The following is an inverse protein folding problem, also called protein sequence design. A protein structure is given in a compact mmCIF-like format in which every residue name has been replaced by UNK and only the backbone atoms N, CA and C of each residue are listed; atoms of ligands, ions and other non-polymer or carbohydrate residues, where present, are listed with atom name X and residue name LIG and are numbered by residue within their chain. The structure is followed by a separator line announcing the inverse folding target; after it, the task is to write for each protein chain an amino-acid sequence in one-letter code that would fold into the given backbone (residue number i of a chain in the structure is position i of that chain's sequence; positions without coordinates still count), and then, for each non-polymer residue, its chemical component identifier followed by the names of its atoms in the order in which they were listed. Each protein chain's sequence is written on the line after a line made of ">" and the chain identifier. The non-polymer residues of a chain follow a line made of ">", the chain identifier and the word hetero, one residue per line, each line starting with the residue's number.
data_IF_269093664003
#
_entry.id   IF_269093664003
#
_cell.length_a   1.000
_cell.length_b   1.000
_cell.length_c   1.000
_cell.angle_alpha   90.00
_cell.angle_beta   90.00
_cell.angle_gamma   90.00
#
_symmetry.space_group_name_H-M   'P 1'
#
loop_
_entity.id
_entity.type
_entity.pdbx_description
1 polymer ?
#
# COMPACT_ATOMS: atom_id res chain seq x y z
N UNK A 1 -52.86 -15.60 31.21
CA UNK A 1 -53.62 -14.81 30.20
C UNK A 1 -53.44 -15.80 28.58
N UNK A 2 -54.30 -16.88 28.32
CA UNK A 2 -53.77 -17.99 27.10
C UNK A 2 -54.27 -17.63 25.67
N UNK A 3 -53.42 -17.84 24.90
CA UNK A 3 -54.03 -17.62 23.88
C UNK A 3 -52.67 -18.59 22.83
N UNK A 4 -53.19 -19.49 22.23
CA UNK A 4 -53.27 -20.24 21.07
C UNK A 4 -54.04 -19.59 20.39
N UNK A 5 -53.66 -19.62 18.90
CA UNK A 5 -53.54 -20.92 17.09
C UNK A 5 -52.60 -20.52 16.50
N UNK A 6 -52.26 -21.23 15.46
CA UNK A 6 -52.94 -22.32 14.97
C UNK A 6 -51.75 -23.21 14.48
N UNK A 7 -51.67 -24.20 14.09
CA UNK A 7 -50.65 -25.38 13.41
C UNK A 7 -51.84 -25.84 11.94
N UNK A 8 -51.42 -26.00 10.88
CA UNK A 8 -51.53 -26.96 9.66
C UNK A 8 -50.15 -26.87 9.01
N UNK A 9 -49.43 -28.29 8.47
CA UNK A 9 -50.18 -29.16 7.50
C UNK A 9 -50.06 -28.66 6.24
N UNK A 10 -49.62 -29.20 4.78
CA UNK A 10 -48.58 -30.28 5.02
C UNK A 10 -47.76 -30.49 3.68
N UNK A 11 -46.80 -31.35 4.27
CA UNK A 11 -46.18 -32.65 3.02
C UNK A 11 -45.45 -31.65 1.50
N UNK A 12 -44.63 -31.98 0.88
CA UNK A 12 -43.80 -33.34 0.99
C UNK A 12 -42.26 -33.24 0.59
N UNK A 13 -41.24 -34.15 0.91
CA UNK A 13 -39.57 -34.05 0.52
C UNK A 13 -39.55 -34.23 -0.57
N UNK A 14 -38.45 -33.75 -1.49
CA UNK A 14 -37.41 -34.63 -1.92
C UNK A 14 -36.14 -34.02 -2.19
N UNK A 15 -34.95 -34.04 -2.15
CA UNK A 15 -33.74 -34.51 -2.31
C UNK A 15 -33.29 -35.05 -3.57
N UNK A 16 -32.33 -35.04 -4.32
CA UNK A 16 -30.88 -34.51 -4.53
C UNK A 16 -30.59 -34.53 -6.26
N UNK A 17 -29.49 -34.52 -6.61
CA UNK A 17 -28.40 -33.39 -6.43
C UNK A 17 -28.11 -32.71 -7.46
N UNK A 18 -27.11 -31.93 -7.45
CA UNK A 18 -26.78 -30.65 -8.81
C UNK A 18 -26.12 -31.82 -10.12
N UNK A 19 -26.38 -31.46 -11.44
CA UNK A 19 -25.78 -31.07 -12.43
C UNK A 19 -26.66 -30.75 -13.54
N UNK A 20 -26.90 -29.51 -13.89
CA UNK A 20 -27.60 -29.54 -15.82
C UNK A 20 -28.11 -27.70 -15.22
N UNK A 21 -27.40 -27.01 -16.20
CA UNK A 21 -28.17 -25.82 -16.50
C UNK A 21 -29.27 -26.20 -17.88
N UNK A 22 -30.17 -25.42 -17.70
CA UNK A 22 -31.32 -24.72 -18.59
C UNK A 22 -31.51 -23.58 -18.95
N UNK A 23 -31.41 -22.88 -19.81
CA UNK A 23 -32.53 -21.27 -19.99
C UNK A 23 -33.74 -21.88 -20.31
N UNK A 24 -35.01 -20.85 -20.39
CA UNK A 24 -35.82 -20.76 -20.91
C UNK A 24 -36.09 -20.14 -22.25
N UNK A 25 -35.57 -21.28 -23.59
CA UNK A 25 -36.64 -21.21 -24.59
C UNK A 25 -36.87 -19.74 -25.15
N UNK A 26 -36.41 -19.34 -25.91
CA UNK A 26 -37.32 -18.31 -27.52
C UNK A 26 -37.19 -19.82 -28.22
N UNK A 27 -37.97 -19.65 -29.09
CA UNK A 27 -38.97 -20.64 -29.76
C UNK A 27 -38.40 -21.15 -30.80
N UNK A 28 -38.54 -22.66 -31.34
CA UNK A 28 -38.41 -23.07 -33.07
C UNK A 28 -37.46 -22.97 -33.52
N UNK A 29 -37.55 -24.43 -34.64
CA UNK A 29 -35.92 -25.05 -34.38
C UNK A 29 -35.49 -25.25 -36.16
N UNK A 30 -33.94 -25.32 -35.44
CA UNK A 30 -32.64 -26.05 -36.92
C UNK A 30 -31.57 -26.83 -35.79
N UNK A 31 -31.73 -27.85 -36.33
CA UNK A 31 -30.54 -28.89 -35.69
C UNK A 31 -28.88 -28.49 -36.21
N UNK A 32 -27.91 -28.43 -35.01
CA UNK A 32 -26.50 -29.10 -35.75
C UNK A 32 -25.83 -29.69 -35.10
N UNK A 33 -24.95 -30.43 -35.28
CA UNK A 33 -23.79 -31.41 -34.83
C UNK A 33 -22.61 -30.82 -34.23
N UNK A 34 -21.50 -31.64 -33.53
CA UNK A 34 -20.24 -31.24 -32.97
C UNK A 34 -19.31 -31.50 -34.73
N UNK A 35 -18.84 -30.41 -34.74
CA UNK A 35 -16.98 -31.33 -34.66
C UNK A 35 -15.87 -30.02 -33.53
N UNK A 36 -14.85 -29.87 -34.05
CA UNK A 36 -14.18 -30.97 -33.48
C UNK A 36 -12.59 -30.25 -34.17
N UNK A 37 -10.94 -30.61 -32.94
CA UNK A 37 -10.24 -30.17 -33.29
C UNK A 37 -9.34 -29.94 -34.69
N UNK A 38 -8.46 -29.04 -34.97
CA UNK A 38 -7.39 -29.45 -35.55
C UNK A 38 -6.29 -28.26 -35.30
N UNK A 39 -4.98 -28.21 -35.46
CA UNK A 39 -3.86 -27.19 -36.06
C UNK A 39 -3.23 -27.32 -37.33
N UNK A 40 -2.53 -26.95 -37.87
CA UNK A 40 -1.31 -26.61 -37.11
C UNK A 40 -0.47 -25.10 -38.06
N UNK A 41 0.76 -24.61 -37.89
CA UNK A 41 1.57 -24.21 -38.27
C UNK A 41 1.43 -23.06 -39.63
N UNK A 42 1.93 -21.93 -39.33
CA UNK A 42 3.14 -21.15 -40.51
C UNK A 42 4.34 -20.77 -39.87
N UNK A 43 5.61 -20.83 -40.35
CA UNK A 43 6.69 -21.03 -40.25
C UNK A 43 7.66 -20.09 -41.27
N UNK A 44 8.33 -19.84 -40.71
CA UNK A 44 9.24 -18.62 -42.04
C UNK A 44 8.96 -17.25 -42.47
N UNK A 45 10.13 -16.13 -42.03
CA UNK A 45 11.18 -16.13 -42.77
C UNK A 45 12.09 -15.54 -42.10
N UNK A 46 13.26 -16.04 -42.09
CA UNK A 46 14.40 -16.09 -42.08
C UNK A 46 15.11 -15.49 -43.40
N UNK A 47 16.17 -14.60 -43.07
CA UNK A 47 16.85 -14.03 -44.73
C UNK A 47 17.15 -13.00 -44.28
N UNK A 48 18.29 -12.08 -44.38
CA UNK A 48 20.03 -12.92 -44.47
C UNK A 48 20.81 -11.61 -43.89
N UNK A 49 21.49 -12.39 -43.69
CA UNK A 49 23.06 -11.20 -43.49
C UNK A 49 23.37 -11.05 -44.93
N UNK A 50 23.79 -9.20 -44.55
CA UNK A 50 24.78 -8.99 -44.89
C UNK A 50 26.65 -8.47 -44.28
N UNK A 51 27.30 -9.32 -43.86
CA UNK A 51 28.67 -9.00 -43.39
C UNK A 51 29.37 -8.35 -44.61
N UNK A 52 29.55 -7.14 -44.12
CA UNK A 52 31.00 -6.51 -45.18
C UNK A 52 31.91 -6.26 -44.00
N UNK A 53 33.13 -6.98 -44.19
CA UNK A 53 34.67 -6.64 -43.78
C UNK A 53 35.31 -6.73 -44.73
N UNK A 54 36.64 -5.99 -45.12
CA UNK A 54 37.48 -5.96 -43.45
C UNK A 54 38.34 -4.48 -44.49
N UNK A 55 38.64 -3.74 -42.93
CA UNK A 55 39.73 -2.73 -43.69
C UNK A 55 41.16 -2.90 -42.58
N UNK A 56 42.06 -3.58 -43.51
CA UNK A 56 43.35 -3.98 -42.61
C UNK A 56 43.88 -2.55 -42.53
N UNK A 57 44.67 -2.58 -41.35
CA UNK A 57 45.92 -1.96 -41.17
C UNK A 57 46.85 -2.23 -40.35
N UNK A 58 48.25 -3.12 -40.51
CA UNK A 58 49.25 -2.92 -40.00
C UNK A 58 49.83 -1.56 -39.07
N UNK A 59 50.78 -1.59 -38.00
CA UNK A 59 52.11 -1.64 -37.74
C UNK A 59 52.45 -1.67 -36.32
N UNK A 60 53.04 -2.13 -35.84
CA UNK A 60 54.82 -2.66 -35.77
C UNK A 60 55.35 -1.71 -35.05
N UNK A 61 55.43 -2.15 -33.53
CA UNK A 61 56.63 -1.50 -32.52
C UNK A 61 58.10 -1.61 -33.37
N UNK A 62 58.97 -1.12 -32.97
CA UNK A 62 59.79 -1.73 -31.65
C UNK A 62 60.31 -0.36 -30.53
N UNK A 63 60.75 -0.57 -30.03
CA UNK A 63 60.79 0.09 -28.79
C UNK A 63 62.68 0.18 -29.12
N UNK A 64 63.12 1.93 -28.47
CA UNK A 64 64.45 1.84 -28.64
C UNK A 64 64.75 2.03 -26.71
N UNK A 65 65.93 1.48 -26.83
CA UNK A 65 66.53 1.49 -25.34
C UNK A 65 67.57 2.45 -25.01
N UNK A 66 67.57 3.58 -24.06
CA UNK A 66 69.11 4.17 -23.68
C UNK A 66 68.71 4.39 -22.79
N UNK A 67 69.79 3.52 -21.73
CA UNK A 67 70.10 3.88 -20.53
C UNK A 67 71.05 5.33 -20.60
N UNK A 68 71.09 5.64 -19.16
CA UNK A 68 72.29 6.93 -18.87
C UNK A 68 72.44 6.66 -17.49
N UNK A 69 72.96 6.20 -17.13
CA UNK A 69 74.04 7.27 -16.07
C UNK A 69 73.49 7.47 -14.72
N UNK A 70 74.30 7.11 -13.19
CA UNK A 70 74.00 7.15 -12.27
C UNK A 70 74.25 8.68 -11.94
N UNK A 71 73.29 9.41 -11.37
CA UNK A 71 74.06 10.17 -10.31
C UNK A 71 73.82 10.19 -8.49
N UNK A 72 74.14 9.94 -7.69
CA UNK A 72 74.38 9.52 -6.21
C UNK A 72 74.42 10.55 -5.48
N UNK A 73 72.76 10.94 -4.99
CA UNK A 73 72.21 12.13 -4.55
C UNK A 73 72.51 11.17 -3.09
N UNK A 74 72.54 11.42 -1.65
CA UNK A 74 72.32 10.57 -0.41
C UNK A 74 71.49 11.59 -0.10
N UNK A 75 70.21 11.66 0.45
CA UNK A 75 69.29 11.68 0.91
C UNK A 75 69.40 10.85 2.46
N UNK A 76 69.21 11.93 3.78
CA UNK A 76 69.51 11.39 4.95
C UNK A 76 67.91 10.23 4.94
N UNK A 77 67.53 9.26 6.01
CA UNK A 77 66.30 8.47 6.34
C UNK A 77 65.37 9.84 6.80
N UNK A 78 64.62 9.67 5.65
CA UNK A 78 63.21 9.90 5.81
C UNK A 78 62.40 8.43 6.12
N UNK A 79 61.77 7.95 7.33
CA UNK A 79 61.01 6.86 7.62
C UNK A 79 60.04 7.05 7.05
N UNK A 80 60.04 5.72 5.51
CA UNK A 80 58.63 5.63 5.01
C UNK A 80 57.53 5.01 6.21
N UNK A 81 57.39 5.51 6.79
CA UNK A 81 55.96 5.45 7.36
C UNK A 81 54.77 5.38 6.41
N UNK A 82 54.47 3.56 5.93
CA UNK A 82 53.34 3.53 5.24
C UNK A 82 52.15 3.70 6.13
N UNK A 83 51.33 4.73 6.02
CA UNK A 83 50.12 4.79 6.48
C UNK A 83 49.72 3.97 6.00
N UNK A 84 49.07 3.00 6.14
CA UNK A 84 47.78 2.10 5.84
C UNK A 84 46.03 3.48 5.82
N UNK A 85 46.10 3.74 5.02
CA UNK A 85 44.74 4.16 4.59
C UNK A 85 43.54 2.86 4.88
N UNK A 86 43.47 2.42 5.54
CA UNK A 86 42.25 1.77 5.77
C UNK A 86 41.36 2.54 5.28
N UNK A 87 40.68 2.06 4.32
CA UNK A 87 39.19 2.80 3.87
C UNK A 87 38.09 2.68 4.89
N UNK A 88 37.97 3.55 5.60
CA UNK A 88 36.91 4.22 6.61
C UNK A 88 36.02 3.71 5.68
N UNK A 89 35.40 2.45 5.18
CA UNK A 89 33.97 1.88 4.88
C UNK A 89 32.91 2.38 5.96
N UNK A 90 32.47 3.84 5.43
CA UNK A 90 31.05 4.82 6.39
C UNK A 90 29.93 3.53 5.77
N UNK A 91 30.01 2.76 6.25
CA UNK A 91 28.90 1.42 6.30
C UNK A 91 27.88 2.58 6.07
N UNK A 92 27.17 2.94 4.92
CA UNK A 92 26.10 3.76 4.33
C UNK A 92 25.03 2.75 4.89
N UNK A 93 24.74 2.93 6.09
CA UNK A 93 23.42 2.11 6.91
C UNK A 93 22.39 2.47 5.77
N UNK A 94 21.74 1.11 4.54
CA UNK A 94 20.71 1.06 3.57
C UNK A 94 19.59 1.50 4.70
N UNK A 95 19.28 2.25 5.37
CA UNK A 95 18.30 2.60 6.16
C UNK A 95 17.31 2.34 5.69
N UNK A 96 16.38 1.09 5.94
CA UNK A 96 15.22 0.61 5.28
C UNK A 96 14.27 1.20 5.95
N UNK A 97 12.86 1.10 5.79
CA UNK A 97 11.23 1.97 6.51
C UNK A 97 11.63 1.90 8.09
N UNK A 98 11.24 2.84 8.80
CA UNK A 98 11.18 3.15 10.34
C UNK A 98 10.12 2.14 10.79
N UNK A 99 9.84 1.16 10.91
CA UNK A 99 8.89 -0.24 11.57
C UNK A 99 9.26 -0.34 12.41
N UNK A 100 8.82 0.00 14.00
CA UNK A 100 8.91 -0.01 15.03
C UNK A 100 7.25 -0.68 16.12
N UNK A 101 7.52 -1.56 17.56
CA UNK A 101 6.90 -1.57 18.28
C UNK A 101 7.00 -0.71 19.24
N UNK A 102 5.64 0.08 19.18
CA UNK A 102 5.52 1.27 20.63
C UNK A 102 4.46 0.66 21.42
N UNK A 103 4.70 1.02 22.81
CA UNK A 103 3.99 0.82 23.85
C UNK A 103 3.24 2.10 24.39
N UNK A 104 1.94 2.07 24.63
CA UNK A 104 1.35 3.24 25.25
C UNK A 104 -0.03 2.64 26.12
N UNK A 105 -0.10 3.16 27.24
CA UNK A 105 -1.43 2.64 28.02
C UNK A 105 -1.40 1.28 28.56
N UNK A 106 -0.12 0.85 27.98
CA UNK A 106 -0.77 -0.60 28.24
C UNK A 106 -0.43 -1.57 27.04
N UNK A 107 -0.85 -0.92 25.78
CA UNK A 107 -1.36 -1.17 24.45
C UNK A 107 -0.05 -1.54 23.54
N UNK A 108 0.45 -2.27 23.12
CA UNK A 108 1.36 -2.30 22.20
C UNK A 108 0.95 -2.29 20.25
N UNK A 109 1.62 -1.34 19.79
CA UNK A 109 1.18 -0.60 18.53
C UNK A 109 2.46 -1.42 17.15
N UNK A 110 2.36 -1.31 16.10
CA UNK A 110 3.11 -1.42 15.24
C UNK A 110 3.01 0.11 14.61
N UNK A 111 3.94 0.29 14.38
CA UNK A 111 4.04 2.26 13.97
C UNK A 111 5.31 1.83 12.57
N UNK A 112 4.88 2.45 11.46
CA UNK A 112 5.85 2.57 10.15
C UNK A 112 5.36 4.21 9.93
N UNK A 113 6.99 4.88 10.01
CA UNK A 113 7.47 6.15 9.37
C UNK A 113 7.99 6.49 8.62
N UNK A 114 7.04 6.98 7.99
CA UNK A 114 7.40 7.33 6.32
C UNK A 114 8.06 8.67 5.78
N UNK A 115 9.30 8.73 5.32
CA UNK A 115 9.69 9.91 4.59
C UNK A 115 9.58 9.96 3.22
N UNK A 116 8.46 11.20 2.83
CA UNK A 116 7.81 11.11 1.42
C UNK A 116 9.20 11.52 0.96
N UNK A 117 10.40 12.11 1.21
CA UNK A 117 11.26 12.36 0.04
C UNK A 117 12.10 11.03 -0.36
N UNK A 118 11.98 9.55 0.17
CA UNK A 118 12.47 8.60 0.53
C UNK A 118 12.00 7.41 -0.06
N UNK A 119 11.05 7.63 0.69
CA UNK A 119 10.04 6.23 0.61
C UNK A 119 8.48 6.38 -0.35
N UNK A 120 8.26 5.55 -1.25
CA UNK A 120 7.26 5.65 -2.34
C UNK A 120 6.15 5.32 -1.23
N UNK A 121 4.99 6.15 -0.75
CA UNK A 121 3.74 6.11 -0.62
C UNK A 121 2.46 5.72 -1.76
N UNK A 122 2.05 4.75 -1.27
CA UNK A 122 1.05 4.81 -2.49
C UNK A 122 -0.34 4.22 -2.49
N UNK A 123 -1.48 4.26 -3.08
CA UNK A 123 -2.86 3.47 -2.31
C UNK A 123 -3.31 3.04 -3.72
N UNK A 124 -3.68 1.75 -3.73
CA UNK A 124 -4.16 0.83 -4.48
C UNK A 124 -5.60 0.11 -4.67
N UNK A 125 -6.51 -0.25 -4.94
CA UNK A 125 -8.00 -0.42 -5.42
C UNK A 125 -7.93 -1.48 -6.02
N UNK A 126 -7.58 -1.45 -7.22
CA UNK A 126 -7.86 -2.38 -8.23
C UNK A 126 -6.58 -2.72 -9.05
N UNK A 127 -6.61 -4.16 -9.42
CA UNK A 127 -5.60 -4.42 -10.33
C UNK A 127 -5.58 -4.13 -11.95
N UNK A 128 -4.62 -3.48 -12.26
CA UNK A 128 -4.88 -2.39 -13.45
C UNK A 128 -4.65 -3.44 -14.51
N UNK A 129 -4.41 -4.63 -14.59
CA UNK A 129 -4.20 -5.87 -15.24
C UNK A 129 -5.89 -6.93 -15.36
N UNK A 130 -6.30 -6.94 -14.40
CA UNK A 130 -7.84 -7.37 -14.19
C UNK A 130 -8.59 -6.66 -14.20
N UNK A 131 -8.90 -5.44 -13.43
CA UNK A 131 -10.04 -4.58 -13.20
C UNK A 131 -10.42 -4.78 -11.80
N UNK A 132 -9.79 -6.19 -11.22
CA UNK A 132 -10.93 -6.51 -9.90
C UNK A 132 -10.13 -5.97 -8.59
N UNK A 133 -10.63 -5.46 -7.65
CA UNK A 133 -10.09 -5.22 -6.51
C UNK A 133 -8.90 -5.81 -6.03
N UNK A 134 -8.12 -5.11 -5.42
CA UNK A 134 -7.30 -6.18 -4.20
C UNK A 134 -7.88 -6.36 -3.44
N UNK A 135 -7.94 -7.69 -2.49
CA UNK A 135 -8.19 -8.56 -1.38
C UNK A 135 -7.21 -8.40 -0.21
N UNK A 136 -6.30 -8.88 -1.28
CA UNK A 136 -5.09 -8.76 -0.05
C UNK A 136 -3.36 -8.24 0.02
N UNK A 137 -2.93 -8.03 1.14
CA UNK A 137 -1.75 -7.75 1.13
C UNK A 137 -0.84 -8.03 -0.18
N UNK A 138 -0.76 -9.69 0.05
CA UNK A 138 0.16 -10.47 -0.44
C UNK A 138 -0.52 -10.22 -2.22
N UNK A 139 -1.57 -10.04 -2.60
CA UNK A 139 -1.66 -9.79 -4.13
C UNK A 139 -1.33 -8.04 -4.77
N UNK A 140 -1.15 -7.36 -4.05
CA UNK A 140 -0.90 -6.19 -4.17
C UNK A 140 0.68 -6.19 -4.47
N UNK A 141 1.43 -7.00 -3.38
CA UNK A 141 3.02 -6.77 -2.94
C UNK A 141 3.10 -8.13 -4.38
N UNK A 142 2.46 -8.40 -4.32
CA UNK A 142 2.77 -9.81 -5.57
C UNK A 142 2.36 -8.72 -6.79
N UNK A 143 1.84 -7.81 -7.35
CA UNK A 143 1.61 -7.02 -8.39
C UNK A 143 3.14 -6.31 -8.52
N UNK A 144 3.29 -5.64 -7.16
CA UNK A 144 4.45 -4.98 -6.91
C UNK A 144 5.96 -5.40 -7.22
N UNK A 145 6.10 -6.05 -6.78
CA UNK A 145 7.06 -7.10 -7.06
C UNK A 145 7.56 -7.97 -8.44
N UNK A 146 6.35 -7.47 -9.37
CA UNK A 146 6.60 -7.58 -11.01
C UNK A 146 7.37 -6.43 -11.84
N UNK A 147 7.18 -5.36 -10.88
CA UNK A 147 7.59 -4.29 -11.46
C UNK A 147 9.01 -3.65 -10.72
N UNK A 148 9.44 -4.98 -9.74
CA UNK A 148 10.74 -4.56 -9.41
C UNK A 148 10.40 -3.72 -7.85
N UNK A 149 9.53 -3.05 -7.28
CA UNK A 149 8.91 -2.59 -6.26
C UNK A 149 9.20 -3.52 -4.83
N UNK A 150 10.20 -3.59 -3.94
CA UNK A 150 9.48 -4.26 -2.72
C UNK A 150 8.74 -3.48 -1.46
N UNK A 151 7.49 -4.08 -1.58
CA UNK A 151 7.01 -3.67 -0.13
C UNK A 151 7.30 -4.02 1.21
N UNK A 152 7.77 -2.91 2.02
CA UNK A 152 8.28 -2.40 3.09
C UNK A 152 6.90 -2.47 4.22
N UNK A 153 5.87 -1.95 3.75
CA UNK A 153 4.81 -2.07 4.99
C UNK A 153 3.46 -1.81 4.24
N UNK A 154 2.40 -2.33 4.28
CA UNK A 154 1.20 -2.17 4.05
C UNK A 154 -0.03 -1.84 5.20
N UNK A 155 -0.90 -1.24 4.93
CA UNK A 155 -2.01 -1.04 5.55
C UNK A 155 -3.60 -0.89 5.22
N UNK A 156 -4.55 -1.47 5.68
CA UNK A 156 -5.66 -0.99 4.97
C UNK A 156 -6.07 0.71 4.58
N UNK A 157 -6.83 1.04 4.07
CA UNK A 157 -6.85 2.21 3.29
C UNK A 157 -8.63 2.96 4.01
N UNK A 158 -9.38 4.18 3.60
CA UNK A 158 -10.64 3.90 4.30
C UNK A 158 -12.02 3.07 4.17
N UNK A 159 -12.83 3.73 4.23
CA UNK A 159 -14.19 3.03 4.71
C UNK A 159 -15.09 2.26 3.37
N UNK A 160 -15.12 1.17 3.13
CA UNK A 160 -15.92 0.10 1.63
C UNK A 160 -16.73 -0.34 2.31
N UNK A 161 -17.40 -0.42 1.14
CA UNK A 161 -18.98 -1.57 0.97
C UNK A 161 -18.39 -2.87 0.10
N UNK A 162 -19.79 -3.13 -0.12
CA UNK A 162 -20.07 -3.99 -0.77
C UNK A 162 -19.72 -4.17 -2.31
N UNK A 163 -19.11 -5.25 -2.47
CA UNK A 163 -18.22 -5.83 -4.05
C UNK A 163 -16.58 -5.13 -3.52
N UNK A 164 -16.41 -4.79 -2.20
CA UNK A 164 -14.96 -3.87 -2.15
C UNK A 164 -14.74 -2.94 -2.76
N UNK A 165 -15.65 -2.21 -2.85
CA UNK A 165 -15.97 -0.48 -3.33
C UNK A 165 -15.50 0.56 -2.38
N UNK A 166 -14.87 1.33 -1.91
CA UNK A 166 -14.65 2.40 -1.25
C UNK A 166 -16.31 3.63 -1.63
N UNK A 167 -16.31 3.88 -0.24
CA UNK A 167 -17.66 4.78 -0.03
C UNK A 167 -17.60 6.22 0.29
N UNK A 168 -15.67 6.60 -0.01
CA UNK A 168 -15.67 7.79 0.04
C UNK A 168 -14.74 8.23 -1.12
N UNK A 169 -14.14 9.13 -0.90
CA UNK A 169 -12.75 10.14 -1.71
C UNK A 169 -12.10 8.95 -2.08
N UNK A 170 -11.55 8.43 -3.16
CA UNK A 170 -10.40 8.19 -3.44
C UNK A 170 -9.75 8.02 -4.63
N UNK A 171 -8.54 8.76 -4.41
CA UNK A 171 -7.82 8.89 -5.67
C UNK A 171 -6.76 8.55 -5.61
N UNK A 172 -6.03 7.71 -7.12
CA UNK A 172 -4.98 6.88 -7.40
C UNK A 172 -3.64 7.79 -8.72
N UNK A 173 -3.10 8.14 -8.91
CA UNK A 173 -1.96 8.81 -9.32
C UNK A 173 -2.58 10.07 -10.02
N UNK A 174 -3.36 10.96 -9.04
CA UNK A 174 -4.21 12.38 -9.25
C UNK A 174 -5.44 11.76 -10.01
N UNK A 175 -5.52 10.64 -10.12
CA UNK A 175 -7.22 10.37 -10.94
C UNK A 175 -8.23 10.12 -9.49
N UNK A 176 -9.50 11.12 -9.51
CA UNK A 176 -10.32 10.65 -8.69
C UNK A 176 -11.24 9.43 -9.08
N UNK A 177 -11.11 8.38 -8.51
CA UNK A 177 -11.77 6.85 -9.18
C UNK A 177 -13.40 7.04 -8.29
N UNK A 178 -12.60 7.63 -6.68
CA UNK A 178 -14.63 7.36 -6.20
C UNK A 178 -14.43 9.19 -5.70
N UNK A 179 -15.07 9.35 -5.56
CA UNK A 179 -15.88 11.10 -5.29
C UNK A 179 -15.96 11.15 -3.74
N UNK A 180 -16.14 12.75 -3.31
CA UNK A 180 -16.00 13.30 -1.61
C UNK A 180 -17.45 12.56 -1.07
N UNK A 181 -17.37 11.89 -0.59
CA UNK A 181 -18.89 11.60 0.24
C UNK A 181 -18.73 12.98 1.04
N UNK A 182 -20.09 13.46 0.94
CA UNK A 182 -20.82 14.66 2.00
C UNK A 182 -21.75 14.37 3.00
N UNK A 183 -22.03 13.00 3.07
CA UNK A 183 -23.12 12.32 3.89
C UNK A 183 -23.06 12.74 5.27
N UNK A 184 -23.64 13.20 6.19
CA UNK A 184 -23.65 14.12 7.49
C UNK A 184 -24.12 13.01 8.28
N UNK A 185 -25.22 11.81 7.91
CA UNK A 185 -25.99 11.25 9.28
C UNK A 185 -26.07 9.88 8.19
N UNK A 186 -26.06 8.66 8.90
CA UNK A 186 -26.47 7.65 8.49
C UNK A 186 -24.72 6.74 7.49
N UNK A 187 -24.89 5.61 7.71
CA UNK A 187 -23.67 4.65 7.34
C UNK A 187 -22.03 5.28 8.02
N UNK A 188 -21.44 4.36 7.41
CA UNK A 188 -20.24 4.17 8.18
C UNK A 188 -19.45 5.76 8.29
N UNK A 189 -19.63 6.77 7.87
CA UNK A 189 -18.94 8.34 8.27
C UNK A 189 -20.02 9.11 8.46
N UNK A 190 -20.77 8.55 9.74
CA UNK A 190 -21.48 9.33 10.76
C UNK A 190 -21.07 10.15 11.41
N UNK A 191 -20.06 9.45 12.19
CA UNK A 191 -19.29 10.18 12.85
C UNK A 191 -18.62 11.13 12.56
N UNK A 192 -18.93 12.63 12.70
CA UNK A 192 -18.58 13.81 12.52
C UNK A 192 -17.06 14.47 13.47
N UNK A 193 -16.33 14.80 12.65
CA UNK A 193 -15.56 15.19 12.09
C UNK A 193 -14.98 14.20 11.31
N UNK A 194 -14.96 13.62 10.29
CA UNK A 194 -14.57 12.57 9.31
C UNK A 194 -13.82 13.63 8.33
N UNK A 195 -12.56 12.82 7.58
CA UNK A 195 -11.86 13.30 7.00
C UNK A 195 -11.03 12.26 5.91
N UNK A 196 -10.20 13.09 4.95
CA UNK A 196 -9.54 13.02 3.86
C UNK A 196 -8.06 12.78 4.10
N UNK A 197 -7.53 11.77 4.40
CA UNK A 197 -5.77 11.47 3.93
C UNK A 197 -5.32 12.03 2.91
N UNK A 198 -4.26 12.50 2.11
CA UNK A 198 -3.95 12.71 1.21
C UNK A 198 -2.22 13.11 1.02
N UNK A 199 -1.46 12.42 -0.02
CA UNK A 199 -0.29 12.83 -0.07
C UNK A 199 -0.54 13.44 -1.53
N UNK A 200 0.19 14.60 -2.09
CA UNK A 200 0.70 15.31 -3.55
C UNK A 200 2.20 15.99 -3.13
N UNK A 201 2.91 15.15 -4.00
CA UNK A 201 4.19 15.05 -3.85
C UNK A 201 4.89 14.65 -2.55
N UNK A 202 5.83 15.34 -2.06
CA UNK A 202 6.56 15.00 -1.05
C UNK A 202 5.82 15.52 0.14
N UNK A 203 4.51 15.88 0.05
CA UNK A 203 3.98 16.68 0.80
C UNK A 203 2.41 15.50 1.39
N UNK A 204 2.00 15.85 2.77
CA UNK A 204 0.84 15.00 2.61
C UNK A 204 0.05 15.86 3.77
N UNK A 205 -1.23 15.35 4.23
CA UNK A 205 -2.39 16.12 4.54
C UNK A 205 -3.19 15.33 5.29
N UNK A 206 -3.91 15.89 6.53
CA UNK A 206 -5.16 14.63 7.23
C UNK A 206 -6.52 16.56 7.55
N UNK A 207 -7.21 16.00 6.76
CA UNK A 207 -7.80 17.38 6.34
C UNK A 207 -9.42 17.03 6.98
N UNK A 208 -10.35 17.68 7.29
CA UNK A 208 -11.74 17.63 7.73
C UNK A 208 -12.49 17.73 6.23
N UNK A 209 -13.53 16.82 6.23
CA UNK A 209 -14.17 16.62 4.56
C UNK A 209 -14.31 17.57 4.00
N UNK A 210 -14.90 18.75 4.34
CA UNK A 210 -15.94 20.22 4.30
C UNK A 210 -14.60 21.26 3.85
N UNK A 211 -13.13 21.19 4.77
CA UNK A 211 -12.56 21.85 4.52
C UNK A 211 -11.74 21.45 3.58
N UNK A 212 -11.65 20.07 3.20
CA UNK A 212 -10.57 19.31 2.12
C UNK A 212 -11.03 20.04 0.57
N UNK A 213 -12.79 20.14 0.55
CA UNK A 213 -13.66 20.46 -0.40
C UNK A 213 -12.97 22.20 -0.46
N UNK A 214 -13.40 22.68 0.02
CA UNK A 214 -12.97 23.98 0.07
C UNK A 214 -11.46 24.45 -0.22
N UNK A 215 -10.22 23.86 -0.29
CA UNK A 215 -8.95 23.93 -0.39
C UNK A 215 -8.65 23.09 -1.58
N UNK A 216 -9.75 22.46 -2.73
CA UNK A 216 -9.66 21.94 -3.72
C UNK A 216 -7.93 21.77 -4.27
N UNK A 217 -7.73 20.57 -3.29
CA UNK A 217 -6.55 19.49 -3.28
C UNK A 217 -6.42 19.33 -4.81
N UNK A 218 -5.14 18.73 -5.59
CA UNK A 218 -5.61 18.51 -6.60
C UNK A 218 -4.17 16.86 -5.81
N UNK A 219 -4.83 16.39 -5.49
CA UNK A 219 -3.83 14.99 -4.12
C UNK A 219 -2.58 14.06 -5.62
N UNK A 220 -1.98 13.40 -5.48
CA UNK A 220 -1.71 12.44 -6.02
C UNK A 220 -2.25 11.24 -5.77
N UNK A 221 -2.35 10.94 -4.33
CA UNK A 221 -2.97 10.02 -3.89
C UNK A 221 -4.37 10.66 -2.47
N UNK A 222 -5.01 9.92 -2.17
CA UNK A 222 -5.92 10.53 -1.46
C UNK A 222 -7.12 9.39 -1.12
N UNK A 223 -7.25 8.41 0.16
CA UNK A 223 -8.80 7.92 1.00
C UNK A 223 -9.24 8.80 2.13
N UNK A 224 -10.84 8.88 2.01
CA UNK A 224 -11.50 9.89 2.77
C UNK A 224 -11.85 8.26 3.86
N UNK A 225 -11.80 9.05 4.74
CA UNK A 225 -12.31 7.95 6.06
C UNK A 225 -12.62 8.81 7.41
N UNK A 226 -13.16 7.84 8.16
CA UNK A 226 -13.43 8.67 9.29
C UNK A 226 -13.84 7.84 10.61
N UNK A 227 -13.99 8.25 12.07
CA UNK A 227 -13.58 9.70 12.44
C UNK A 227 -11.96 10.26 12.49
N UNK A 228 -11.95 11.42 12.36
CA UNK A 228 -10.99 12.11 12.63
C UNK A 228 -10.33 12.05 14.19
N UNK A 229 -9.03 11.46 14.24
CA UNK A 229 -8.82 11.26 15.88
C UNK A 229 -8.51 12.57 16.54
N UNK A 230 -7.38 13.42 15.79
CA UNK A 230 -6.73 14.68 16.10
C UNK A 230 -7.08 15.36 14.95
N UNK A 231 -6.89 16.99 15.05
CA UNK A 231 -6.93 18.08 14.29
C UNK A 231 -6.45 19.39 15.05
N UNK A 232 -5.03 19.95 14.32
CA UNK A 232 -4.33 20.74 15.25
C UNK A 232 -3.83 20.36 16.49
N UNK A 233 -3.67 18.95 16.73
CA UNK A 233 -3.45 18.51 18.28
C UNK A 233 -5.17 18.72 19.03
N UNK A 234 -6.11 18.67 18.62
CA UNK A 234 -7.21 18.41 19.58
C UNK A 234 -7.62 17.23 18.71
N UNK A 235 -8.30 16.79 20.12
CA UNK A 235 -8.70 15.05 20.41
C UNK A 235 -10.50 15.52 19.61
N UNK A 236 -10.78 14.24 18.62
CA UNK A 236 -12.35 14.74 18.30
C UNK A 236 -13.27 14.71 19.32
N UNK A 237 -14.16 15.84 19.19
CA UNK A 237 -15.01 16.01 20.73
C UNK A 237 -15.96 15.00 20.73
N UNK A 238 -16.05 14.04 20.51
CA UNK A 238 -17.26 12.53 20.57
C UNK A 238 -16.10 11.84 21.58
N UNK A 239 -15.32 11.74 21.69
CA UNK A 239 -14.18 10.42 22.19
C UNK A 239 -14.41 11.12 23.70
N UNK A 240 -14.79 9.58 24.23
CA UNK A 240 -14.63 9.32 25.81
C UNK A 240 -14.14 8.56 25.59
N UNK A 241 -13.32 8.64 26.84
CA UNK A 241 -12.03 7.96 27.59
C UNK A 241 -12.89 6.89 28.33
N UNK A 242 -13.90 6.70 28.79
CA UNK A 242 -14.76 5.79 29.20
C UNK A 242 -15.72 4.72 28.28
N UNK A 243 -15.46 5.15 26.89
CA UNK A 243 -15.96 4.54 25.75
C UNK A 243 -15.87 2.79 25.43
N UNK A 244 -16.71 2.60 26.18
CA UNK A 244 -17.01 0.43 25.89
C UNK A 244 -16.48 0.50 24.12
N UNK A 245 -16.39 1.07 23.28
CA UNK A 245 -15.87 0.43 21.80
C UNK A 245 -14.75 0.39 21.75
N UNK A 246 -14.33 -1.49 22.28
CA UNK A 246 -12.99 -1.28 22.31
C UNK A 246 -12.88 -2.55 20.95
N UNK A 247 -11.92 -1.82 19.97
CA UNK A 247 -11.70 -2.73 19.01
C UNK A 247 -9.75 -2.72 18.54
N UNK A 248 -9.43 -3.82 17.54
CA UNK A 248 -8.56 -3.59 16.78
C UNK A 248 -8.63 -2.40 15.46
N UNK A 249 -7.59 -1.54 15.91
CA UNK A 249 -7.75 0.14 15.21
C UNK A 249 -6.04 0.59 14.22
N UNK A 250 -6.65 1.27 13.18
CA UNK A 250 -6.28 1.69 11.99
C UNK A 250 -5.43 3.06 11.75
N UNK A 251 -4.76 3.56 11.50
CA UNK A 251 -4.44 5.35 11.12
C UNK A 251 -3.40 5.57 10.90
N UNK A 252 -4.12 6.76 10.48
CA UNK A 252 -2.59 7.73 9.61
C UNK A 252 -2.46 9.26 10.49
N UNK A 253 -1.31 9.53 10.74
CA UNK A 253 -0.88 10.84 11.03
C UNK A 253 -0.02 11.41 10.22
N UNK A 254 -0.15 12.67 9.91
CA UNK A 254 0.83 13.87 9.79
C UNK A 254 1.57 14.26 11.01
N UNK A 255 3.08 14.27 11.14
CA UNK A 255 3.47 14.37 12.44
C UNK A 255 4.42 15.47 12.76
N UNK A 256 4.28 16.05 13.43
CA UNK A 256 5.52 17.30 13.48
C UNK A 256 6.74 17.61 12.79
N UNK A 257 7.54 16.20 13.23
CA UNK A 257 9.39 16.09 12.59
C UNK A 257 8.52 16.10 11.05
N UNK A 258 7.76 16.49 10.41
CA UNK A 258 7.12 15.90 8.69
C UNK A 258 6.61 14.94 8.16
N UNK A 259 7.51 13.69 9.25
CA UNK A 259 6.91 12.08 8.52
C UNK A 259 5.49 11.85 8.23
N UNK A 260 4.73 10.97 7.50
CA UNK A 260 3.54 10.33 7.43
C UNK A 260 3.87 9.02 8.77
N UNK A 261 3.13 8.83 9.62
CA UNK A 261 2.95 7.64 10.61
C UNK A 261 1.80 6.70 10.37
N UNK A 262 1.74 5.53 9.75
CA UNK A 262 0.87 4.60 9.68
C UNK A 262 1.05 3.75 11.18
N UNK A 263 -0.50 3.59 12.11
CA UNK A 263 -0.16 3.04 12.72
C UNK A 263 -1.27 2.04 13.48
N UNK A 264 -0.96 1.11 13.79
CA UNK A 264 -2.02 -0.48 13.90
C UNK A 264 -1.84 -1.14 15.39
N UNK A 265 -2.76 -1.07 16.32
CA UNK A 265 -3.11 -1.73 17.65
C UNK A 265 -2.95 -2.75 17.66
N UNK A 266 -1.90 -3.85 18.33
CA UNK A 266 -1.69 -4.89 18.32
C UNK A 266 -3.22 -5.82 19.26
N UNK A 267 -3.86 -4.99 20.41
CA UNK A 267 -5.41 -5.38 20.48
C UNK A 267 -6.11 -4.03 20.45
N UNK A 268 -7.67 -4.48 21.17
CA UNK A 268 -8.71 -3.82 21.37
C UNK A 268 -7.90 -2.37 21.82
N UNK A 269 -8.16 -1.24 21.59
CA UNK A 269 -8.74 0.26 21.96
C UNK A 269 -9.97 1.08 21.21
N UNK A 270 -9.98 1.79 22.78
CA UNK A 270 -11.30 3.07 22.23
C UNK A 270 -10.61 4.05 21.30
N UNK A 271 -11.51 4.52 20.90
CA UNK A 271 -11.06 5.80 20.23
C UNK A 271 -10.58 7.23 20.53
N UNK A 272 -10.58 7.55 22.15
CA UNK A 272 -9.97 8.35 22.66
C UNK A 272 -8.45 7.86 23.30
N UNK A 273 -7.96 6.64 23.73
CA UNK A 273 -6.89 6.47 23.69
C UNK A 273 -6.14 6.21 22.48
N UNK A 274 -6.39 5.48 21.54
CA UNK A 274 -6.00 5.56 20.24
C UNK A 274 -5.52 7.11 19.06
N UNK A 275 -6.24 8.31 19.65
CA UNK A 275 -6.07 9.19 19.13
C UNK A 275 -5.11 10.31 20.34
N UNK A 276 -5.24 10.10 21.52
CA UNK A 276 -4.04 10.53 22.53
C UNK A 276 -2.84 9.76 22.23
N UNK A 277 -2.46 8.36 21.60
CA UNK A 277 -1.34 7.83 21.57
C UNK A 277 -0.63 8.22 19.60
N UNK A 278 -1.96 8.75 18.87
CA UNK A 278 -1.06 9.69 17.79
C UNK A 278 -1.06 10.98 18.01
N UNK A 279 -1.84 11.87 19.40
CA UNK A 279 -1.43 13.29 19.45
C UNK A 279 0.15 13.31 20.18
N UNK A 280 0.22 12.48 21.22
CA UNK A 280 0.71 12.69 22.77
C UNK A 280 2.67 11.28 22.43
N UNK A 281 1.86 10.66 22.30
CA UNK A 281 3.33 9.38 21.72
C UNK A 281 3.63 9.94 20.77
N UNK A 282 2.95 9.70 18.96
CA UNK A 282 3.68 10.16 17.71
C UNK A 282 3.81 11.44 17.18
N UNK A 283 3.37 12.40 18.25
CA UNK A 283 3.36 13.39 17.77
C UNK A 283 2.82 14.31 16.92
N UNK A 284 1.36 14.11 16.65
CA UNK A 284 0.90 14.19 15.41
C UNK A 284 0.01 14.89 15.52
N UNK A 285 -0.14 16.21 15.00
CA UNK A 285 -1.07 17.24 15.37
C UNK A 285 -2.26 16.61 14.45
N UNK A 286 -2.76 16.40 13.50
CA UNK A 286 -3.41 15.78 12.33
C UNK A 286 -3.16 14.37 12.41
N UNK A 287 -4.02 13.46 12.82
CA UNK A 287 -4.69 12.06 12.26
C UNK A 287 -5.99 11.85 11.98
N UNK A 288 -5.87 10.41 11.24
CA UNK A 288 -7.15 10.03 10.53
C UNK A 288 -7.71 8.76 10.78
N UNK A 289 -8.79 8.05 11.55
CA UNK A 289 -8.50 7.13 11.80
C UNK A 289 -8.94 5.73 10.23
N UNK A 290 -8.16 5.24 9.91
CA UNK A 290 -8.29 4.26 8.88
C UNK A 290 -9.78 3.06 8.94
N UNK A 291 -9.96 2.24 8.20
CA UNK A 291 -11.27 1.10 8.55
C UNK A 291 -11.06 0.28 9.48
N UNK A 292 -12.22 0.79 10.65
CA UNK A 292 -12.53 0.06 12.20
C UNK A 292 -12.71 -1.44 11.89
N UNK A 293 -13.63 -1.97 10.68
CA UNK A 293 -14.02 -3.24 10.95
C UNK A 293 -13.01 -4.28 10.95
N UNK A 294 -11.74 -4.24 9.86
CA UNK A 294 -10.70 -5.15 9.44
C UNK A 294 -9.77 -3.79 9.62
N UNK A 295 -8.79 -3.78 10.77
CA UNK A 295 -7.81 -2.98 10.72
C UNK A 295 -6.63 -4.28 11.04
N UNK A 296 -5.58 -4.15 9.90
CA UNK A 296 -4.17 -5.08 10.12
C UNK A 296 -3.05 -4.41 9.16
N UNK A 297 -1.97 -4.84 9.35
CA UNK A 297 -0.76 -4.54 8.58
C UNK A 297 -0.38 -5.60 7.99
N UNK A 298 0.96 -5.38 6.82
CA UNK A 298 1.79 -6.55 6.53
C UNK A 298 3.01 -5.72 6.63
N UNK A 299 4.01 -6.73 6.36
CA UNK A 299 5.38 -6.11 6.46
C UNK A 299 6.46 -7.35 5.87
N UNK A 300 7.10 -7.09 5.08
CA UNK A 300 8.31 -8.74 5.15
C UNK A 300 7.95 -10.27 5.79
N UNK A 301 7.96 -9.70 6.70
CA UNK A 301 7.86 -10.81 7.83
C UNK A 301 6.81 -10.97 8.99
N UNK A 302 5.40 -10.28 8.65
CA UNK A 302 4.41 -10.76 9.03
C UNK A 302 3.18 -9.89 8.34
N UNK A 303 1.95 -10.66 7.85
CA UNK A 303 0.94 -10.31 7.88
C UNK A 303 -0.29 -10.65 8.86
N UNK A 304 -1.01 -9.75 9.07
CA UNK A 304 -1.73 -9.83 10.24
C UNK A 304 -3.49 -9.79 9.48
N UNK A 305 -3.55 -9.89 8.38
CA UNK A 305 -4.59 -9.93 7.22
C UNK A 305 -5.35 -11.17 8.15
N UNK A 306 -7.08 -10.58 8.28
CA UNK A 306 -7.70 -12.25 8.29
C UNK A 306 -8.91 -11.47 7.70
N UNK A 307 -9.55 -10.84 6.79
CA UNK A 307 -10.38 -10.47 6.07
C UNK A 307 -10.16 -9.74 4.58
N UNK A 308 -10.76 -9.72 3.76
CA UNK A 308 -10.80 -9.22 2.21
C UNK A 308 -10.90 -7.55 2.93
N UNK A 309 -9.71 -6.53 2.16
CA UNK A 309 -10.16 -5.13 2.24
C UNK A 309 -10.13 -4.61 0.44
N UNK A 310 -10.62 -3.22 1.12
CA UNK A 310 -10.83 -2.61 -0.59
C UNK A 310 -9.97 -1.17 0.06
N UNK A 311 -8.92 -1.01 -1.22
CA UNK A 311 -7.80 0.05 -0.99
C UNK A 311 -6.86 -0.31 -0.09
N UNK A 312 -5.65 -0.34 -0.28
CA UNK A 312 -4.52 -1.00 0.33
C UNK A 312 -3.42 0.40 0.53
N UNK A 313 -2.46 0.92 1.54
CA UNK A 313 -1.89 1.63 1.52
C UNK A 313 -0.27 0.80 1.53
N UNK A 314 0.40 1.18 0.54
CA UNK A 314 1.61 0.44 1.00
C UNK A 314 3.30 1.27 0.87
N UNK A 315 3.95 0.52 1.55
CA UNK A 315 5.25 1.55 1.77
C UNK A 315 6.41 0.95 0.44
N UNK A 316 6.82 1.43 0.00
CA UNK A 316 8.05 0.86 -1.42
C UNK A 316 9.56 1.52 -1.02
N UNK A 317 10.22 1.06 -1.67
CA UNK A 317 11.62 1.92 -2.20
C UNK A 317 12.09 1.33 -3.30
#
# INVERSE_FOLDING_TARGET
>A
MLLRCKFSHALRLSCCPPQLRLRKDTGSPHACQPPASTGPLRERSRQRFRLFGPGHHTDLIPALHHRLDMLSVRFPNVLRIFVLLLPLTACSQAGGLDVRRVTAEGMLYTVAAVDLKRDHLRLHWKNPATGQPYRTFAEVSARLRKDGEQVLFATNSGIYGPGLEPLGLHVEEGRTLIGLNNARSGGNFALLPNGVFWVKGNQAGVTETQAYRRLNIQPTFATQSGPLLVQGGRLHPAFNKGSSSFKVRSGVGVCRDGRVRFAVSAGPVNFHSFAVFFRDVLGCPDALYLDGSISAYATPDADTQVADFAGIWTISR
#
